data_IF_499763951328
#
_entry.id   IF_499763951328
#
_cell.length_a   1.000
_cell.length_b   1.000
_cell.length_c   1.000
_cell.angle_alpha   90.00
_cell.angle_beta   90.00
_cell.angle_gamma   90.00
#
_symmetry.space_group_name_H-M   'P 1'
#
loop_
_entity.id
_entity.type
_entity.pdbx_description
1 polymer ?
#
# COMPACT_ATOMS: atom_id res chain seq x y z
N UNK A 1 37.53 -3.92 -1.57
CA UNK A 1 36.74 -3.73 -0.67
C UNK A 1 35.81 -2.23 -1.80
N UNK A 2 34.79 -3.05 -2.78
CA UNK A 2 34.66 -2.16 -3.47
C UNK A 2 33.34 -1.83 -2.52
N UNK A 3 32.79 -0.54 -2.72
CA UNK A 3 31.33 0.50 -1.64
C UNK A 3 30.92 0.42 -3.46
N UNK A 4 29.74 -0.46 -3.42
CA UNK A 4 28.55 -0.05 -4.15
C UNK A 4 27.70 1.05 -3.90
N UNK A 5 27.94 1.97 -4.39
CA UNK A 5 26.93 3.49 -3.96
C UNK A 5 25.77 3.13 -5.20
N UNK A 6 24.74 2.40 -4.34
CA UNK A 6 23.27 2.12 -5.57
C UNK A 6 22.94 4.09 -5.67
N UNK A 7 23.09 4.77 -6.52
CA UNK A 7 22.55 5.90 -6.86
C UNK A 7 21.59 5.55 -7.51
N UNK A 8 20.23 5.69 -7.29
CA UNK A 8 18.94 5.05 -7.64
C UNK A 8 18.93 6.35 -8.21
N UNK A 9 19.43 6.43 -9.69
CA UNK A 9 18.43 7.53 -10.81
C UNK A 9 17.36 7.84 -10.46
N UNK A 10 17.53 9.15 -9.76
CA UNK A 10 15.52 9.51 -9.50
C UNK A 10 15.26 9.81 -10.95
N UNK A 11 14.02 9.42 -11.11
CA UNK A 11 13.55 9.26 -12.83
C UNK A 11 13.01 10.98 -12.52
N UNK A 12 13.33 11.52 -13.62
CA UNK A 12 12.65 12.78 -14.32
C UNK A 12 10.97 12.45 -13.95
N UNK A 13 10.23 12.82 -13.11
CA UNK A 13 8.91 13.30 -13.24
C UNK A 13 7.86 12.74 -13.99
N UNK A 14 8.22 11.12 -13.19
CA UNK A 14 7.02 10.33 -14.02
C UNK A 14 5.90 10.55 -13.63
N UNK A 15 4.83 10.62 -14.01
CA UNK A 15 3.11 10.75 -13.25
C UNK A 15 2.83 9.90 -12.46
N UNK A 16 1.96 10.23 -11.23
CA UNK A 16 2.60 9.36 -10.40
C UNK A 16 1.77 7.19 -10.69
N UNK A 17 2.05 6.17 -10.55
CA UNK A 17 2.32 5.52 -11.11
C UNK A 17 0.87 4.34 -10.38
N UNK A 18 -0.12 4.84 -10.42
CA UNK A 18 -1.36 4.88 -10.19
C UNK A 18 -1.93 3.41 -10.11
N UNK A 19 -1.95 2.91 -11.33
CA UNK A 19 -1.92 1.60 -11.69
C UNK A 19 -1.01 0.12 -10.88
N UNK A 20 0.19 0.75 -10.85
CA UNK A 20 1.59 0.29 -10.31
C UNK A 20 1.19 -0.06 -9.03
N UNK A 21 1.38 1.00 -8.01
CA UNK A 21 0.95 1.23 -6.46
C UNK A 21 -0.35 0.43 -6.19
N UNK A 22 -1.41 0.70 -7.32
CA UNK A 22 -2.63 0.43 -6.72
C UNK A 22 -2.81 -1.34 -6.62
N UNK A 23 -1.72 -1.88 -7.84
CA UNK A 23 -2.00 -3.43 -7.95
C UNK A 23 -1.21 -4.00 -6.56
N UNK A 24 -0.20 -3.20 -6.38
CA UNK A 24 1.00 -3.97 -5.53
C UNK A 24 0.54 -3.56 -4.14
N UNK A 25 -0.25 -2.88 -3.73
CA UNK A 25 -1.54 -2.51 -2.62
C UNK A 25 -2.26 -3.85 -2.41
N UNK A 26 -2.74 -3.74 -3.54
CA UNK A 26 -3.76 -4.93 -3.46
C UNK A 26 -3.28 -6.38 -3.70
N UNK A 27 -2.60 -7.00 -3.98
CA UNK A 27 -1.82 -7.73 -4.15
C UNK A 27 -1.19 -8.02 -2.20
N UNK A 28 -0.70 -7.11 -1.84
CA UNK A 28 0.18 -7.30 -0.48
C UNK A 28 -1.00 -7.45 0.40
N UNK A 29 -2.32 -6.77 0.44
CA UNK A 29 -3.50 -6.34 1.17
C UNK A 29 -4.04 -7.86 0.82
N UNK A 30 -4.44 -7.94 -0.04
CA UNK A 30 -4.78 -9.62 -0.27
C UNK A 30 -3.97 -10.70 0.49
N UNK A 31 -2.58 -10.97 0.19
CA UNK A 31 -2.20 -11.85 1.08
C UNK A 31 -2.21 -11.76 2.57
N UNK A 32 -1.83 -10.43 2.54
CA UNK A 32 -2.32 -10.14 4.29
C UNK A 32 -3.40 -10.77 5.30
N UNK A 33 -4.53 -10.78 4.24
CA UNK A 33 -5.76 -10.82 4.24
C UNK A 33 -5.96 -12.64 4.30
N UNK A 34 -5.34 -13.10 3.63
CA UNK A 34 -5.25 -14.72 3.63
C UNK A 34 -4.32 -14.93 4.63
N UNK A 35 -3.54 -14.65 5.27
CA UNK A 35 -2.70 -15.11 6.01
C UNK A 35 -3.48 -15.03 7.38
N UNK A 36 -3.94 -13.47 7.41
CA UNK A 36 -4.62 -13.12 8.80
C UNK A 36 -6.06 -14.50 8.65
N UNK A 37 -6.81 -14.10 7.64
CA UNK A 37 -7.73 -15.62 7.79
C UNK A 37 -7.71 -17.21 8.19
N UNK A 38 -6.10 -17.32 7.78
CA UNK A 38 -5.66 -18.93 8.24
C UNK A 38 -5.12 -18.93 9.39
N UNK A 39 -4.50 -17.97 9.98
CA UNK A 39 -4.53 -17.75 11.51
C UNK A 39 -5.88 -17.95 12.24
N UNK A 40 -6.62 -17.19 12.20
CA UNK A 40 -7.92 -16.46 12.69
C UNK A 40 -9.20 -17.61 12.66
N UNK A 41 -8.56 -18.72 11.71
CA UNK A 41 -9.17 -19.85 10.97
C UNK A 41 -10.54 -19.49 10.15
N UNK A 42 -10.82 -18.43 9.51
CA UNK A 42 -11.89 -17.53 8.45
C UNK A 42 -11.77 -17.93 7.32
N UNK A 43 -12.92 -18.67 6.38
CA UNK A 43 -12.89 -19.07 5.44
C UNK A 43 -12.80 -17.87 4.63
N UNK A 44 -12.04 -17.55 3.55
CA UNK A 44 -12.12 -16.75 2.57
C UNK A 44 -13.09 -17.20 1.13
N UNK A 45 -13.66 -16.66 0.46
CA UNK A 45 -14.00 -17.16 -1.28
C UNK A 45 -12.31 -17.11 -1.62
N UNK A 46 -12.36 -18.19 -2.55
CA UNK A 46 -11.61 -18.54 -3.43
C UNK A 46 -10.80 -17.34 -4.31
N UNK A 47 -12.04 -16.57 -4.61
CA UNK A 47 -11.37 -15.58 -5.74
C UNK A 47 -11.13 -14.38 -5.37
N UNK A 48 -9.80 -13.91 -5.79
CA UNK A 48 -9.02 -12.60 -5.06
C UNK A 48 -10.23 -11.17 -5.14
N UNK A 49 -10.96 -11.14 -6.29
CA UNK A 49 -12.44 -9.87 -6.56
C UNK A 49 -13.27 -10.43 -5.38
N UNK A 50 -13.44 -11.05 -4.96
CA UNK A 50 -14.18 -11.59 -3.69
C UNK A 50 -13.77 -11.40 -2.00
N UNK A 51 -12.55 -11.83 -2.20
CA UNK A 51 -11.35 -11.43 -1.07
C UNK A 51 -11.68 -9.76 -0.79
N UNK A 52 -11.70 -9.28 -1.99
CA UNK A 52 -11.17 -7.75 -1.36
C UNK A 52 -12.54 -7.10 -0.76
N UNK A 53 -13.46 -7.69 -0.95
CA UNK A 53 -14.92 -7.68 -0.63
C UNK A 53 -15.38 -8.00 1.04
N UNK A 54 -14.47 -9.10 0.92
CA UNK A 54 -14.93 -9.72 2.57
C UNK A 54 -14.16 -8.91 3.48
N UNK A 55 -15.40 -9.38 4.27
CA UNK A 55 -15.45 -8.51 5.62
C UNK A 55 -14.12 -8.95 6.46
N UNK A 56 -13.01 -8.57 6.20
CA UNK A 56 -11.78 -8.97 7.07
C UNK A 56 -11.45 -7.90 7.61
N UNK A 57 -11.28 -8.08 8.81
CA UNK A 57 -9.95 -7.01 9.53
C UNK A 57 -8.88 -6.99 9.08
N UNK A 58 -8.41 -5.79 9.07
CA UNK A 58 -7.02 -5.52 8.54
C UNK A 58 -6.53 -4.27 9.49
N UNK A 59 -5.50 -5.06 10.25
CA UNK A 59 -4.77 -4.44 11.42
C UNK A 59 -4.21 -3.02 10.55
N UNK A 60 -4.05 -1.64 11.87
CA UNK A 60 -3.17 -0.96 11.05
C UNK A 60 -2.05 -1.01 10.88
N UNK A 61 -0.86 -2.29 11.73
CA UNK A 61 0.48 -2.26 11.65
C UNK A 61 0.79 -3.28 10.32
N UNK A 62 -0.52 -3.72 10.15
CA UNK A 62 0.08 -4.46 8.96
C UNK A 62 -0.14 -3.81 7.80
N UNK A 63 -1.10 -2.58 7.55
CA UNK A 63 -0.91 -1.87 6.59
C UNK A 63 0.17 -0.88 6.36
N UNK A 64 0.91 -0.34 7.84
CA UNK A 64 1.79 0.53 7.59
C UNK A 64 2.98 -0.62 7.08
N UNK A 65 3.26 -1.96 7.42
CA UNK A 65 4.24 -2.72 6.90
C UNK A 65 4.09 -3.06 5.08
N UNK A 66 2.66 -2.93 4.85
CA UNK A 66 2.21 -2.70 3.49
C UNK A 66 2.92 -1.93 2.62
N UNK A 67 2.75 -0.38 3.45
CA UNK A 67 2.97 0.70 3.06
C UNK A 67 4.58 0.74 2.37
N UNK A 68 5.89 0.03 3.52
CA UNK A 68 6.92 -0.01 3.09
C UNK A 68 7.08 -0.31 2.19
N UNK A 69 6.23 -1.56 1.15
CA UNK A 69 6.23 -2.54 -0.01
C UNK A 69 6.34 -1.71 -1.26
N UNK A 70 5.00 -0.69 -0.99
CA UNK A 70 5.07 0.66 -2.14
C UNK A 70 5.91 1.64 -2.62
N UNK A 71 6.25 2.43 -1.19
CA UNK A 71 7.05 3.19 -1.10
C UNK A 71 8.61 3.29 -2.02
N UNK A 72 9.44 2.11 -2.40
CA UNK A 72 9.91 2.06 -3.81
C UNK A 72 9.63 2.40 -4.71
N UNK A 73 7.86 2.43 -5.03
CA UNK A 73 7.38 2.48 -6.54
C UNK A 73 7.27 3.96 -6.65
N UNK A 74 6.98 4.54 -5.37
CA UNK A 74 6.66 6.40 -4.79
C UNK A 74 7.90 7.23 -4.81
N UNK A 75 8.89 6.44 -4.27
CA UNK A 75 10.58 7.17 -4.40
C UNK A 75 10.26 8.18 -3.13
N UNK A 76 9.82 7.76 -2.23
CA UNK A 76 9.84 8.45 -0.85
C UNK A 76 8.80 7.54 0.25
N UNK A 77 9.37 7.86 1.65
CA UNK A 77 8.92 7.06 2.60
C UNK A 77 7.39 8.12 2.61
N UNK A 78 6.41 7.36 2.99
CA UNK A 78 5.02 7.60 3.26
C UNK A 78 5.14 7.51 4.74
N UNK A 79 4.38 8.86 5.38
CA UNK A 79 3.84 8.92 6.78
C UNK A 79 2.74 7.76 7.03
N UNK A 80 3.09 7.50 8.37
CA UNK A 80 2.19 6.58 9.10
C UNK A 80 0.56 7.01 9.18
N UNK A 81 0.81 8.65 8.89
CA UNK A 81 -0.41 9.22 9.06
C UNK A 81 -1.24 8.98 7.83
N UNK A 82 -1.13 8.53 7.11
CA UNK A 82 -1.93 7.88 5.37
C UNK A 82 -2.82 6.95 6.06
N UNK A 83 -2.39 6.46 7.48
CA UNK A 83 -2.53 5.25 7.44
C UNK A 83 -3.51 5.39 8.50
N UNK A 84 -5.19 4.93 8.57
CA UNK A 84 -6.30 5.32 10.00
C UNK A 84 -6.17 4.11 10.92
N UNK A 85 -5.94 4.89 11.90
CA UNK A 85 -6.18 4.22 13.19
C UNK A 85 -7.13 3.00 13.27
N UNK A 86 -6.95 2.03 14.32
CA UNK A 86 -7.53 0.64 14.27
C UNK A 86 -8.35 0.23 12.89
N UNK A 87 -7.31 0.28 11.74
CA UNK A 87 -7.45 -0.65 10.60
C UNK A 87 -9.04 -0.53 10.01
N UNK A 88 -8.96 -1.30 9.21
CA UNK A 88 -10.28 -1.88 7.95
C UNK A 88 -10.94 -2.44 8.50
N UNK A 89 -11.87 -2.38 7.33
CA UNK A 89 -12.98 -3.46 7.35
C UNK A 89 -13.05 -4.57 6.45
N UNK A 90 -12.45 -4.19 5.13
CA UNK A 90 -11.77 -4.90 3.65
C UNK A 90 -10.43 -4.06 3.34
N UNK A 91 -10.55 -5.36 1.95
CA UNK A 91 -9.27 -4.72 1.15
C UNK A 91 -10.11 -3.52 0.78
N UNK A 92 -11.16 -3.19 0.13
CA UNK A 92 -11.78 -2.30 -0.75
C UNK A 92 -11.60 -1.17 0.27
N UNK A 93 -12.05 -1.42 1.45
CA UNK A 93 -11.83 0.25 2.30
C UNK A 93 -11.08 0.49 2.64
N UNK A 94 -9.65 -0.30 2.48
CA UNK A 94 -8.48 0.13 2.75
C UNK A 94 -7.80 0.80 1.66
N UNK A 95 -7.72 0.24 0.83
CA UNK A 95 -7.75 0.65 -1.33
C UNK A 95 -7.88 2.38 -1.31
N UNK A 96 -9.31 1.88 -0.91
CA UNK A 96 -10.42 3.15 -1.31
C UNK A 96 -9.93 4.66 0.01
N UNK A 97 -9.36 4.31 0.78
CA UNK A 97 -8.55 5.14 2.04
C UNK A 97 -7.62 6.09 0.91
N UNK A 98 -6.50 4.46 1.17
CA UNK A 98 -4.91 4.68 0.77
C UNK A 98 -4.34 5.41 -0.65
N UNK A 99 -5.19 5.04 -1.52
CA UNK A 99 -5.06 5.53 -2.80
C UNK A 99 -5.00 7.24 -2.53
N UNK A 100 -6.22 7.45 -2.20
CA UNK A 100 -6.48 9.47 -2.36
C UNK A 100 -5.25 10.27 -1.76
N UNK A 101 -5.24 9.29 -0.05
CA UNK A 101 -3.79 9.76 0.65
C UNK A 101 -2.43 9.65 0.20
N UNK A 102 -2.46 8.39 -0.92
CA UNK A 102 -0.95 8.69 -1.42
C UNK A 102 -0.64 9.54 -2.58
N UNK A 103 -2.10 9.08 -3.41
CA UNK A 103 -2.20 10.64 -4.23
C UNK A 103 -1.25 11.94 -3.63
N UNK A 104 -2.08 12.52 -2.52
CA UNK A 104 -2.15 13.52 -1.93
C UNK A 104 -0.67 14.04 -1.33
N UNK A 105 0.32 12.78 -1.04
CA UNK A 105 1.23 12.75 -0.49
C UNK A 105 2.24 12.93 -1.39
N UNK A 106 2.41 12.53 -2.75
CA UNK A 106 2.51 12.23 -4.11
C UNK A 106 2.74 13.69 -4.57
N UNK A 107 1.86 14.19 -4.65
CA UNK A 107 1.19 15.30 -5.01
C UNK A 107 1.44 16.77 -4.45
N UNK A 108 1.80 16.53 -3.13
CA UNK A 108 2.59 17.65 -1.66
C UNK A 108 4.39 17.13 -2.08
N UNK A 109 4.85 16.15 -2.27
CA UNK A 109 6.57 16.19 -2.66
C UNK A 109 6.69 16.43 -3.59
N UNK A 110 6.16 16.55 -5.00
CA UNK A 110 6.20 16.19 -6.60
C UNK A 110 6.04 17.63 -7.14
N UNK A 111 4.90 18.02 -5.96
CA UNK A 111 4.20 19.59 -6.88
C UNK A 111 4.75 20.57 -5.85
N UNK A 112 5.46 20.22 -4.54
CA UNK A 112 6.05 21.44 -4.36
C UNK A 112 7.20 22.19 -5.77
N UNK A 113 6.99 22.73 -6.03
CA UNK A 113 7.00 23.77 -6.96
C UNK A 113 6.62 25.32 -7.01
N UNK A 114 6.68 26.47 -6.84
CA UNK A 114 7.85 26.88 -7.28
C UNK A 114 8.98 27.27 -5.88
#
# INVERSE_FOLDING_TARGET
MATDTLVTPFAKTAPFPLAAVEAKLRDELIEAVKIEASIRGISLPVASAQISKAAVHVDSLVVVSILCAVEPLIGFELPESVVRAGGYTSVESALGHLMPGLEKEWAKKKGAKP
#
